data_IF_107051556943
#
_entry.id   IF_107051556943
#
_cell.length_a   1.000
_cell.length_b   1.000
_cell.length_c   1.000
_cell.angle_alpha   90.00
_cell.angle_beta   90.00
_cell.angle_gamma   90.00
#
_symmetry.space_group_name_H-M   'P 1'
#
loop_
_entity.id
_entity.type
_entity.pdbx_description
1 polymer ?
#
# COMPACT_ATOMS: atom_id res chain seq x y z
N UNK A 1 6.96 -18.41 -16.70
CA UNK A 1 7.08 -19.08 -15.28
C UNK A 1 6.20 -19.58 -14.77
N UNK A 2 6.58 -20.63 -14.02
CA UNK A 2 5.17 -21.16 -13.08
C UNK A 2 4.15 -20.36 -12.05
N UNK A 3 3.06 -20.38 -12.16
CA UNK A 3 2.54 -19.72 -10.80
C UNK A 3 2.93 -20.01 -9.50
N UNK A 4 3.50 -21.52 -9.59
CA UNK A 4 4.03 -21.46 -8.03
C UNK A 4 5.42 -20.85 -7.83
N UNK A 5 5.97 -20.91 -8.66
CA UNK A 5 7.73 -20.39 -8.88
C UNK A 5 7.55 -18.72 -8.32
N UNK A 6 6.85 -18.01 -8.79
CA UNK A 6 6.17 -16.87 -8.54
C UNK A 6 5.59 -16.49 -6.66
N UNK A 7 4.82 -17.00 -6.78
CA UNK A 7 4.31 -17.82 -5.35
C UNK A 7 5.37 -17.76 -4.49
N UNK A 8 5.96 -18.61 -4.36
CA UNK A 8 7.37 -19.04 -3.64
C UNK A 8 8.11 -17.71 -3.20
N UNK A 9 8.51 -17.47 -4.55
CA UNK A 9 9.21 -16.19 -4.66
C UNK A 9 8.93 -15.00 -4.27
N UNK A 10 7.40 -14.34 -4.34
CA UNK A 10 7.20 -13.36 -4.07
C UNK A 10 6.47 -13.84 -2.20
N UNK A 11 6.38 -14.96 -1.73
CA UNK A 11 6.20 -15.11 -0.30
C UNK A 11 7.90 -14.72 0.45
N UNK A 12 8.82 -15.83 0.11
CA UNK A 12 9.87 -15.49 0.55
C UNK A 12 10.43 -13.88 0.30
N UNK A 13 10.77 -13.28 -0.96
CA UNK A 13 10.55 -11.92 -0.43
C UNK A 13 10.00 -11.12 0.65
N UNK A 14 8.51 -11.37 0.26
CA UNK A 14 7.80 -10.88 1.76
C UNK A 14 8.63 -11.30 2.91
N UNK A 15 8.74 -12.41 3.24
CA UNK A 15 9.09 -12.81 4.78
C UNK A 15 10.65 -12.21 4.91
N UNK A 16 11.79 -11.80 3.63
CA UNK A 16 12.52 -11.69 4.02
C UNK A 16 12.77 -10.30 4.42
N UNK A 17 11.92 -9.08 3.54
CA UNK A 17 11.60 -7.76 3.37
C UNK A 17 11.21 -7.76 4.94
N UNK A 18 10.00 -8.36 5.41
CA UNK A 18 9.30 -7.96 6.88
C UNK A 18 10.44 -8.47 8.05
N UNK A 19 11.51 -9.28 7.98
CA UNK A 19 12.47 -9.81 8.62
C UNK A 19 13.95 -9.15 9.05
N UNK A 20 14.54 -9.05 7.31
CA UNK A 20 15.71 -8.73 7.63
C UNK A 20 16.08 -7.65 6.73
N UNK A 21 15.29 -7.64 5.51
CA UNK A 21 16.09 -6.69 4.35
C UNK A 21 15.43 -5.65 4.55
N UNK A 22 16.30 -4.43 4.56
CA UNK A 22 16.11 -3.14 4.56
C UNK A 22 16.27 -2.40 3.29
N UNK A 23 15.27 -1.14 3.20
CA UNK A 23 15.49 -0.41 1.89
C UNK A 23 16.78 0.30 1.95
N UNK A 24 17.20 0.58 0.96
CA UNK A 24 18.53 1.78 0.97
C UNK A 24 18.02 3.29 1.47
N UNK A 25 18.99 3.88 2.38
CA UNK A 25 18.85 5.06 3.17
C UNK A 25 18.54 6.02 1.37
N UNK A 26 17.42 6.50 1.79
CA UNK A 26 17.08 7.29 0.25
C UNK A 26 16.36 8.79 1.18
N UNK A 27 16.03 9.55 0.11
CA UNK A 27 15.06 10.95 1.00
C UNK A 27 13.81 10.26 1.06
N UNK A 28 13.08 9.25 0.63
CA UNK A 28 11.85 8.92 1.22
C UNK A 28 12.04 7.57 2.70
N UNK A 29 13.07 7.49 2.78
CA UNK A 29 13.12 6.05 3.63
C UNK A 29 12.42 6.75 4.54
N UNK A 30 11.53 6.08 5.44
CA UNK A 30 11.25 6.02 7.00
C UNK A 30 12.41 6.62 7.88
N UNK A 31 12.80 7.07 8.77
CA UNK A 31 13.56 7.96 9.45
C UNK A 31 13.88 6.16 10.50
N UNK A 32 15.08 6.43 11.21
CA UNK A 32 15.48 5.93 12.28
C UNK A 32 14.66 5.79 13.56
N UNK A 33 15.00 4.33 14.30
CA UNK A 33 13.96 4.03 15.05
C UNK A 33 13.60 5.20 15.76
N UNK A 34 12.13 5.07 16.19
CA UNK A 34 11.30 6.46 16.38
C UNK A 34 11.17 7.76 15.73
N UNK A 35 11.32 7.58 14.00
CA UNK A 35 10.33 8.56 13.38
C UNK A 35 9.09 8.45 13.62
N UNK A 36 8.51 7.57 13.46
CA UNK A 36 6.83 7.21 13.80
C UNK A 36 6.46 8.05 14.68
N UNK A 37 7.22 9.01 15.84
CA UNK A 37 7.00 9.63 17.20
C UNK A 37 7.22 10.60 16.59
N UNK A 38 7.37 11.43 15.67
CA UNK A 38 7.33 12.36 15.08
C UNK A 38 5.99 13.32 14.51
N UNK A 39 6.24 14.47 14.68
CA UNK A 39 4.95 15.04 14.19
C UNK A 39 4.77 14.67 12.83
N UNK A 40 3.60 14.68 12.49
CA UNK A 40 3.34 14.36 10.96
C UNK A 40 2.82 15.43 10.36
N UNK A 41 3.18 15.81 9.47
CA UNK A 41 2.44 16.56 8.60
C UNK A 41 1.39 16.04 7.13
N UNK A 42 0.05 16.50 7.15
CA UNK A 42 -0.44 16.13 6.14
C UNK A 42 -0.71 17.08 5.21
N UNK A 43 -0.87 16.39 3.87
CA UNK A 43 -0.52 17.34 2.40
C UNK A 43 -1.08 16.51 2.09
N UNK A 44 -2.22 17.28 0.83
CA UNK A 44 -3.39 16.54 0.30
C UNK A 44 -3.14 17.21 -1.21
N UNK A 45 -3.44 16.23 -2.72
CA UNK A 45 -3.41 16.27 -4.10
C UNK A 45 -4.08 16.20 -4.96
N UNK A 46 -4.76 16.87 -5.21
CA UNK A 46 -6.41 16.71 -6.11
C UNK A 46 -5.80 16.19 -7.60
N UNK A 47 -5.83 15.12 -8.28
CA UNK A 47 -6.10 15.53 -9.92
C UNK A 47 -7.30 14.75 -10.15
N UNK A 48 -6.94 15.52 -11.81
CA UNK A 48 -8.22 15.37 -12.74
C UNK A 48 -8.91 13.77 -12.61
N UNK A 49 -10.12 13.68 -12.66
CA UNK A 49 -10.52 12.08 -12.95
C UNK A 49 -10.48 12.01 -14.04
N UNK A 50 -10.72 13.00 -15.09
CA UNK A 50 -10.84 12.71 -16.82
C UNK A 50 -9.47 11.98 -16.85
N UNK A 51 -8.44 12.90 -16.46
CA UNK A 51 -6.97 12.48 -17.24
C UNK A 51 -6.61 11.04 -16.41
N UNK A 52 -7.34 10.76 -14.98
CA UNK A 52 -7.10 9.38 -14.80
C UNK A 52 -7.59 8.35 -15.82
N UNK A 53 -9.09 8.29 -15.63
CA UNK A 53 -9.79 8.29 -17.37
C UNK A 53 -8.93 7.69 -18.26
N UNK A 54 -8.38 8.56 -18.99
CA UNK A 54 -7.32 8.83 -20.13
C UNK A 54 -6.16 7.95 -20.21
N UNK A 55 -5.98 8.05 -18.86
CA UNK A 55 -4.40 7.22 -18.80
C UNK A 55 -4.63 5.28 -18.60
N UNK A 56 -5.69 5.26 -17.79
CA UNK A 56 -6.26 4.06 -17.81
C UNK A 56 -6.65 3.46 -18.80
N UNK A 57 -7.18 4.14 -19.74
CA UNK A 57 -8.03 3.90 -21.27
C UNK A 57 -7.04 3.54 -22.06
N UNK A 58 -5.49 4.77 -22.36
CA UNK A 58 -4.58 4.29 -23.22
C UNK A 58 -4.25 2.79 -22.34
N UNK A 59 -3.76 2.50 -20.98
CA UNK A 59 -3.04 1.79 -20.63
C UNK A 59 -3.69 0.09 -20.44
N UNK A 60 -4.79 0.34 -20.75
CA UNK A 60 -5.82 -0.83 -20.24
C UNK A 60 -5.61 -1.34 -18.93
N UNK A 61 -5.17 -0.54 -17.54
CA UNK A 61 -5.08 -0.38 -16.66
C UNK A 61 -6.43 -0.64 -15.61
N UNK A 62 -6.00 -0.39 -14.09
CA UNK A 62 -7.06 0.10 -13.41
C UNK A 62 -6.81 1.27 -12.77
N UNK A 63 -7.95 2.34 -12.30
CA UNK A 63 -8.05 3.77 -11.47
C UNK A 63 -6.72 3.69 -10.23
N UNK A 64 -6.83 2.66 -9.81
CA UNK A 64 -5.90 2.57 -8.68
C UNK A 64 -4.19 2.21 -9.08
N UNK A 65 -4.51 1.57 -10.40
CA UNK A 65 -2.78 1.23 -10.71
C UNK A 65 -2.02 2.76 -11.39
N UNK A 66 -2.69 3.32 -12.13
CA UNK A 66 -2.60 5.00 -12.66
C UNK A 66 -2.12 5.78 -11.40
N UNK A 67 -2.96 5.73 -10.49
CA UNK A 67 -3.09 6.89 -9.65
C UNK A 67 -1.43 6.33 -8.44
N UNK A 68 -1.23 5.00 -8.47
CA UNK A 68 -0.59 4.84 -7.85
C UNK A 68 0.91 4.81 -8.75
N UNK A 69 0.80 4.59 -10.30
CA UNK A 69 2.04 4.83 -10.27
C UNK A 69 2.17 6.06 -10.75
N UNK A 70 1.03 7.24 -11.31
CA UNK A 70 2.07 8.50 -10.94
C UNK A 70 2.04 8.44 -9.69
N UNK A 71 2.14 8.74 -8.17
CA UNK A 71 2.45 8.39 -7.03
C UNK A 71 3.82 8.29 -6.83
N UNK A 72 4.49 6.73 -7.80
CA UNK A 72 5.74 6.01 -7.82
C UNK A 72 6.61 7.21 -8.56
N UNK A 73 6.35 7.45 -9.36
CA UNK A 73 6.90 8.42 -10.75
C UNK A 73 7.19 9.77 -10.24
N UNK A 74 6.47 10.41 -9.57
CA UNK A 74 6.51 11.81 -8.52
C UNK A 74 8.01 11.60 -7.41
N UNK A 75 7.41 10.47 -6.72
CA UNK A 75 8.32 9.88 -5.95
C UNK A 75 9.89 9.69 -6.48
N UNK A 76 10.03 8.66 -7.42
CA UNK A 76 11.65 8.86 -8.01
C UNK A 76 11.92 9.91 -8.71
N UNK A 77 10.84 10.88 -9.19
CA UNK A 77 11.81 12.46 -9.64
C UNK A 77 11.81 13.23 -8.30
N UNK A 78 11.38 13.17 -6.86
CA UNK A 78 11.81 13.52 -6.25
C UNK A 78 13.38 13.30 -5.71
N UNK A 79 13.54 12.14 -5.62
CA UNK A 79 14.58 10.99 -5.38
C UNK A 79 15.52 11.59 -5.95
N UNK A 80 15.56 11.62 -7.14
CA UNK A 80 16.13 12.28 -8.26
C UNK A 80 16.79 13.53 -8.17
N UNK A 81 15.83 14.67 -7.74
CA UNK A 81 16.46 15.38 -7.45
C UNK A 81 17.25 15.74 -6.05
N UNK A 82 16.95 14.79 -5.56
CA UNK A 82 17.27 15.00 -4.10
C UNK A 82 18.81 14.95 -3.89
N UNK A 83 18.59 13.29 -4.27
CA UNK A 83 19.95 12.64 -4.67
C UNK A 83 20.07 11.64 -5.96
N UNK A 84 20.87 12.40 -6.88
CA UNK A 84 21.10 11.85 -8.13
C UNK A 84 21.09 9.85 -7.92
N UNK A 85 21.65 9.42 -7.37
CA UNK A 85 22.23 7.99 -7.21
C UNK A 85 20.89 7.46 -6.27
N UNK A 86 19.80 7.97 -5.97
CA UNK A 86 18.58 7.37 -5.26
C UNK A 86 17.55 7.16 -6.29
N UNK A 87 17.27 7.57 -7.48
CA UNK A 87 17.11 7.32 -8.78
C UNK A 87 16.80 6.00 -9.16
N UNK A 88 17.45 5.07 -8.27
CA UNK A 88 17.99 3.53 -8.95
C UNK A 88 18.12 2.64 -7.71
N UNK A 89 18.06 3.67 -6.35
CA UNK A 89 18.31 2.46 -5.51
C UNK A 89 16.52 1.82 -4.96
N UNK A 90 16.73 1.25 -4.32
CA UNK A 90 15.66 -0.11 -3.80
C UNK A 90 14.94 0.40 -2.53
N UNK A 91 13.51 0.42 -3.17
CA UNK A 91 12.88 1.48 -2.27
C UNK A 91 11.31 0.49 -2.39
N UNK A 92 10.51 0.28 -1.78
CA UNK A 92 9.36 -0.80 -1.23
C UNK A 92 8.39 0.33 -0.73
N UNK A 93 7.13 -0.03 -1.26
CA UNK A 93 6.07 0.83 -1.28
C UNK A 93 5.35 -0.46 -0.39
N UNK A 94 4.62 -0.20 0.66
CA UNK A 94 3.74 -1.74 1.27
C UNK A 94 2.18 -1.06 1.01
N UNK A 95 1.80 -2.01 0.04
CA UNK A 95 0.60 -1.27 -0.27
C UNK A 95 -0.54 -2.31 0.59
N UNK A 96 -1.69 -1.85 1.31
CA UNK A 96 -1.86 -2.14 2.04
C UNK A 96 -3.59 -2.57 0.95
N UNK A 97 -4.14 -3.51 1.67
CA UNK A 97 -5.41 -4.25 0.78
C UNK A 97 -6.68 -4.71 2.09
N UNK A 98 -7.97 -4.62 1.93
CA UNK A 98 -8.38 -4.90 2.42
C UNK A 98 -8.73 -6.07 1.99
N UNK A 99 -9.02 -7.07 3.52
CA UNK A 99 -9.43 -8.26 3.19
C UNK A 99 -10.51 -9.04 3.47
N UNK A 100 -11.68 -7.64 3.69
CA UNK A 100 -13.02 -8.00 3.94
C UNK A 100 -13.50 -8.36 1.87
N UNK A 101 -14.71 -9.61 2.31
CA UNK A 101 -15.13 -9.59 1.27
C UNK A 101 -16.73 -8.66 1.28
N UNK A 102 -16.64 -8.15 1.39
CA UNK A 102 -18.53 -6.65 1.15
C UNK A 102 -17.88 -5.67 -0.09
N UNK A 103 -19.28 -5.87 -0.56
CA UNK A 103 -19.58 -5.13 -1.59
C UNK A 103 -20.08 -4.00 -0.89
N UNK A 104 -19.73 -2.43 -1.02
CA UNK A 104 -20.45 -1.30 -0.14
C UNK A 104 -20.13 -1.31 1.20
N UNK A 105 -20.63 -0.39 1.46
CA UNK A 105 -21.19 0.02 3.21
C UNK A 105 -21.81 -1.19 4.08
N UNK A 106 -21.20 -1.46 5.58
CA UNK A 106 -22.25 -2.24 6.25
C UNK A 106 -22.86 -1.37 7.70
N UNK A 107 -23.67 -1.74 7.93
CA UNK A 107 -24.16 -0.66 9.49
C UNK A 107 -23.10 -1.17 10.49
N UNK A 108 -22.98 -0.86 11.55
CA UNK A 108 -22.04 -1.23 12.50
C UNK A 108 -22.57 -2.58 13.23
N UNK A 109 -23.86 -2.60 13.15
CA UNK A 109 -25.35 -3.32 14.04
C UNK A 109 -24.56 -4.94 12.94
N UNK A 110 -24.43 -4.62 11.96
CA UNK A 110 -24.44 -5.70 10.91
C UNK A 110 -23.13 -6.31 10.82
N UNK A 111 -22.01 -5.69 11.52
CA UNK A 111 -20.37 -5.68 11.54
C UNK A 111 -20.15 -6.65 12.27
N UNK A 112 -20.92 -6.03 13.89
CA UNK A 112 -20.55 -6.80 14.72
C UNK A 112 -21.56 -8.22 15.25
N UNK A 113 -22.33 -8.48 14.25
CA UNK A 113 -23.28 -9.39 14.05
C UNK A 113 -22.46 -10.66 13.57
N UNK A 114 -21.88 -11.76 14.25
CA UNK A 114 -20.70 -12.61 13.78
C UNK A 114 -21.42 -14.01 13.09
N UNK A 115 -22.95 -13.92 13.07
CA UNK A 115 -23.50 -14.97 12.56
C UNK A 115 -23.55 -14.55 10.97
N UNK A 116 -24.09 -13.25 10.77
CA UNK A 116 -24.64 -12.64 9.75
C UNK A 116 -23.52 -12.15 8.84
N UNK A 117 -22.57 -11.73 9.40
CA UNK A 117 -21.58 -10.70 8.78
C UNK A 117 -20.16 -11.12 7.87
N UNK A 118 -19.63 -11.33 6.42
CA UNK A 118 -18.74 -11.18 5.63
C UNK A 118 -18.15 -10.13 6.29
N UNK A 119 -18.02 -9.55 7.12
CA UNK A 119 -17.20 -8.09 7.45
C UNK A 119 -17.21 -7.47 8.48
N UNK A 120 -16.21 -8.45 9.40
CA UNK A 120 -16.55 -8.10 10.78
C UNK A 120 -15.66 -6.83 11.26
N UNK A 121 -16.34 -6.63 12.43
CA UNK A 121 -15.62 -5.26 13.10
C UNK A 121 -14.36 -5.39 13.63
N UNK A 122 -13.53 -4.27 13.34
CA UNK A 122 -12.12 -4.22 13.33
C UNK A 122 -10.80 -4.43 12.06
N UNK A 123 -9.74 -4.08 12.56
CA UNK A 123 -8.74 -4.41 11.38
C UNK A 123 -8.86 -5.76 10.13
N UNK A 124 -9.22 -5.52 9.30
CA UNK A 124 -8.78 -6.69 8.10
C UNK A 124 -8.41 -6.05 7.08
N UNK A 125 -7.14 -6.24 7.12
CA UNK A 125 -5.92 -5.73 6.30
C UNK A 125 -4.93 -6.95 6.10
N UNK A 126 -4.55 -7.07 4.90
CA UNK A 126 -3.11 -7.67 4.30
C UNK A 126 -2.25 -6.65 3.64
N UNK A 127 -0.71 -6.89 3.41
CA UNK A 127 -0.25 -6.25 2.68
C UNK A 127 0.71 -6.52 1.69
N UNK A 128 0.71 -6.10 0.64
CA UNK A 128 2.09 -6.45 -0.53
C UNK A 128 3.20 -5.69 -0.59
N UNK A 129 4.31 -5.94 -0.40
CA UNK A 129 5.86 -5.54 -0.57
C UNK A 129 5.62 -5.43 -2.50
N UNK A 130 5.74 -3.96 -2.76
CA UNK A 130 5.89 -4.02 -4.23
C UNK A 130 6.99 -2.46 -4.39
N UNK A 131 7.98 -3.22 -5.03
CA UNK A 131 9.05 -2.73 -5.50
C UNK A 131 9.17 -1.55 -6.44
N UNK A 132 9.15 -0.29 -5.53
CA UNK A 132 8.92 1.39 -7.29
C UNK A 132 9.95 0.78 -7.84
N UNK A 133 9.25 1.17 -8.92
CA UNK A 133 10.36 1.07 -10.79
C UNK A 133 11.44 1.70 -10.32
N UNK A 134 12.38 1.37 -10.73
CA UNK A 134 13.57 2.13 -11.05
C UNK A 134 13.47 3.31 -12.23
N UNK A 135 14.26 4.50 -11.88
CA UNK A 135 13.70 5.41 -13.07
C UNK A 135 15.26 5.34 -14.26
N UNK A 136 14.74 5.53 -14.99
CA UNK A 136 15.81 5.69 -16.63
C UNK A 136 15.52 6.50 -17.01
N UNK A 137 16.39 6.98 -17.98
CA UNK A 137 15.99 8.42 -19.03
C UNK A 137 14.99 7.98 -19.88
N UNK A 138 14.73 6.65 -20.42
CA UNK A 138 13.80 5.83 -21.10
C UNK A 138 12.33 6.30 -20.25
N UNK A 139 12.18 6.06 -19.41
CA UNK A 139 11.13 6.49 -18.40
C UNK A 139 11.05 7.44 -17.94
N UNK A 140 11.96 8.72 -18.15
CA UNK A 140 11.69 10.28 -17.80
C UNK A 140 10.90 10.59 -19.22
N UNK A 141 11.65 10.34 -20.19
CA UNK A 141 11.08 10.50 -21.53
C UNK A 141 9.62 10.17 -21.83
N UNK A 142 9.03 8.83 -21.36
CA UNK A 142 7.65 8.33 -21.31
C UNK A 142 6.94 7.77 -20.31
N UNK A 143 6.48 9.11 -19.02
CA UNK A 143 5.76 8.21 -17.90
C UNK A 143 4.96 7.52 -17.77
N UNK A 144 4.50 7.40 -19.20
CA UNK A 144 3.25 5.94 -19.21
C UNK A 144 3.82 4.70 -19.03
N UNK A 145 5.26 4.44 -19.48
CA UNK A 145 5.66 3.09 -19.53
C UNK A 145 6.36 3.01 -18.11
N UNK A 146 6.62 3.75 -17.33
CA UNK A 146 6.78 3.78 -15.53
C UNK A 146 5.36 3.65 -15.28
N UNK A 147 3.86 4.34 -15.26
CA UNK A 147 3.26 3.22 -14.78
C UNK A 147 2.46 2.14 -15.33
N UNK A 148 2.81 1.79 -16.51
CA UNK A 148 2.67 0.62 -16.88
C UNK A 148 3.48 -0.93 -16.12
N UNK A 149 4.51 -0.37 -15.82
CA UNK A 149 5.83 -0.76 -15.24
C UNK A 149 4.97 -1.44 -13.84
N UNK A 150 4.55 -0.19 -13.05
CA UNK A 150 3.54 -0.58 -11.70
C UNK A 150 3.20 -1.52 -11.75
N UNK A 151 2.05 -1.34 -12.76
CA UNK A 151 1.04 -2.22 -13.21
C UNK A 151 1.25 -3.14 -13.23
N UNK A 152 2.14 -3.91 -13.73
CA UNK A 152 3.01 -5.04 -14.34
C UNK A 152 3.21 -5.44 -13.00
N UNK A 153 4.45 -5.20 -12.02
CA UNK A 153 4.71 -5.57 -11.05
C UNK A 153 3.38 -5.41 -9.82
N UNK A 154 2.41 -5.07 -9.70
CA UNK A 154 1.33 -4.88 -8.96
C UNK A 154 0.54 -6.33 -8.92
N UNK A 155 0.27 -6.38 -10.62
CA UNK A 155 -1.02 -7.47 -11.16
C UNK A 155 -0.24 -8.50 -10.83
N UNK A 156 1.41 -8.61 -11.61
CA UNK A 156 1.75 -10.27 -10.93
C UNK A 156 1.97 -10.66 -9.50
N UNK A 157 1.92 -9.86 -8.78
CA UNK A 157 2.19 -9.85 -7.17
C UNK A 157 0.87 -10.41 -6.33
N UNK A 158 -0.33 -9.59 -7.18
CA UNK A 158 -1.48 -10.00 -6.75
C UNK A 158 -1.82 -11.19 -7.58
N UNK A 159 -1.72 -11.65 -8.69
CA UNK A 159 -2.12 -12.97 -8.99
C UNK A 159 -0.62 -14.10 -7.97
N UNK A 160 0.05 -13.42 -7.50
CA UNK A 160 0.46 -14.96 -6.48
C UNK A 160 -0.28 -15.14 -5.19
N UNK A 161 -0.12 -16.53 -4.55
CA UNK A 161 -0.88 -16.64 -3.19
C UNK A 161 0.04 -15.79 -1.84
N UNK A 162 0.96 -14.99 -2.65
CA UNK A 162 1.90 -14.41 -0.92
C UNK A 162 1.18 -13.59 -0.38
N UNK A 163 0.11 -12.85 -0.50
CA UNK A 163 -0.58 -12.22 0.08
C UNK A 163 -1.54 -13.17 0.98
N UNK A 164 -1.94 -14.04 0.30
CA UNK A 164 -3.03 -15.05 1.06
C UNK A 164 -2.31 -16.06 2.43
N UNK A 165 -0.97 -16.41 1.91
CA UNK A 165 0.41 -16.98 2.38
C UNK A 165 0.53 -16.06 3.93
N UNK A 166 1.10 -14.47 3.38
CA UNK A 166 1.34 -13.78 4.52
C UNK A 166 0.23 -13.55 5.67
N UNK A 167 -1.44 -13.42 5.11
CA UNK A 167 -2.30 -13.71 6.20
C UNK A 167 -2.22 -14.80 6.68
N UNK A 168 -2.26 -16.00 6.31
CA UNK A 168 -2.07 -17.13 7.63
C UNK A 168 -1.26 -17.22 8.18
N UNK A 169 0.11 -16.60 7.89
CA UNK A 169 1.73 -16.07 8.86
C UNK A 169 1.21 -15.14 9.80
N UNK A 170 0.22 -14.50 9.85
CA UNK A 170 0.09 -13.52 10.62
C UNK A 170 -1.01 -13.68 11.83
N UNK A 171 -2.10 -14.69 11.34
CA UNK A 171 -2.83 -15.63 11.93
C UNK A 171 -2.14 -16.43 13.08
N UNK A 172 -1.13 -17.16 12.06
CA UNK A 172 -0.33 -18.25 13.35
C UNK A 172 -0.11 -17.59 14.48
N UNK A 173 1.20 -16.29 13.56
CA UNK A 173 1.92 -15.66 15.06
C UNK A 173 0.73 -15.19 15.88
N UNK A 174 -0.29 -15.16 15.82
CA UNK A 174 -1.28 -14.26 16.77
C UNK A 174 -2.13 -15.44 17.41
N UNK A 175 -1.90 -16.39 16.84
CA UNK A 175 -2.57 -17.72 17.97
C UNK A 175 -1.18 -18.39 19.04
N UNK A 176 0.13 -17.52 18.58
CA UNK A 176 0.87 -18.57 19.28
C UNK A 176 1.72 -17.56 19.74
N UNK A 177 1.44 -16.25 19.59
CA UNK A 177 2.62 -15.41 20.45
C UNK A 177 1.50 -14.17 20.66
N UNK A 178 -0.01 -14.15 20.56
CA UNK A 178 -0.08 -12.96 20.45
C UNK A 178 -0.51 -12.27 19.61
N UNK A 179 -1.32 -10.98 19.77
CA UNK A 179 -1.88 -9.80 18.78
C UNK A 179 -0.16 -8.52 19.50
N UNK A 180 -0.14 -8.29 20.40
CA UNK A 180 1.16 -8.12 20.45
C UNK A 180 2.78 -7.71 19.50
N UNK A 181 2.53 -9.25 19.51
CA UNK A 181 3.72 -9.59 18.62
C UNK A 181 3.61 -9.46 16.69
N UNK A 182 2.38 -9.97 16.80
CA UNK A 182 1.62 -9.27 15.33
C UNK A 182 2.05 -8.06 14.87
N UNK A 183 1.44 -7.21 16.03
CA UNK A 183 1.76 -5.87 15.72
C UNK A 183 3.00 -5.29 15.70
N UNK A 184 4.09 -5.47 16.17
CA UNK A 184 5.66 -5.58 16.15
C UNK A 184 5.86 -5.90 14.87
N UNK A 185 5.45 -7.12 14.34
CA UNK A 185 5.51 -7.69 13.59
C UNK A 185 5.35 -6.85 11.93
N UNK A 186 4.09 -6.04 11.81
CA UNK A 186 3.60 -5.22 11.13
C UNK A 186 4.22 -3.71 11.13
N UNK A 187 4.80 -3.64 12.59
CA UNK A 187 5.51 -2.09 12.62
C UNK A 187 6.78 -2.48 12.20
N UNK A 188 7.27 -3.45 12.42
CA UNK A 188 8.65 -3.90 11.57
C UNK A 188 9.06 -4.02 9.73
N UNK A 189 7.58 -4.42 9.42
CA UNK A 189 7.39 -4.58 7.72
C UNK A 189 7.45 -2.42 7.15
N UNK A 190 6.73 -2.43 8.68
CA UNK A 190 6.25 -0.56 7.51
C UNK A 190 7.55 -0.26 7.88
N UNK A 191 8.33 0.12 8.70
CA UNK A 191 9.68 0.46 9.35
C UNK A 191 10.84 0.19 8.89
N UNK A 192 11.14 -1.09 8.05
CA UNK A 192 11.55 -1.46 7.05
C UNK A 192 11.50 -1.21 4.99
N UNK A 193 10.31 -0.81 5.33
CA UNK A 193 9.81 -0.11 4.10
C UNK A 193 10.05 1.67 3.22
N UNK A 194 10.13 1.56 2.72
CA UNK A 194 10.28 3.41 2.09
C UNK A 194 8.77 4.11 1.95
N UNK A 195 8.28 2.99 2.22
CA UNK A 195 6.35 3.76 1.94
C UNK A 195 5.09 2.97 1.95
N UNK A 196 3.93 3.58 2.56
CA UNK A 196 3.15 3.03 2.81
C UNK A 196 1.85 3.58 2.07
N UNK A 197 1.18 2.48 0.84
CA UNK A 197 -0.06 3.07 0.20
C UNK A 197 -1.14 2.28 0.73
N UNK A 198 -2.05 2.78 0.98
CA UNK A 198 -3.42 2.32 0.91
C UNK A 198 -3.93 3.09 -0.14
N UNK A 199 -5.39 2.70 -0.36
CA UNK A 199 -6.36 2.95 -1.48
C UNK A 199 -7.75 2.98 -0.67
N UNK A 200 -8.86 3.49 -0.99
CA UNK A 200 -9.82 3.72 -0.42
C UNK A 200 -11.28 4.08 -1.33
N UNK A 201 -12.49 3.81 -1.88
CA UNK A 201 -13.20 4.19 -2.29
C UNK A 201 -14.08 5.16 -1.51
N UNK A 202 -14.12 6.55 -1.39
CA UNK A 202 -14.68 7.33 -0.64
C UNK A 202 -16.02 6.72 -0.45
N UNK A 203 -17.01 7.31 0.65
CA UNK A 203 -18.02 6.53 0.62
C UNK A 203 -19.06 7.66 -0.66
N UNK A 204 -19.82 7.00 -1.00
CA UNK A 204 -20.93 8.00 -2.48
C UNK A 204 -21.75 9.12 -1.90
N UNK A 205 -22.23 8.66 -0.71
CA UNK A 205 -23.62 9.17 0.16
C UNK A 205 -22.35 10.44 0.73
N UNK A 206 -23.63 11.79 1.06
CA UNK A 206 -22.81 12.93 1.37
C UNK A 206 -22.96 12.65 3.34
N UNK A 207 -22.06 12.85 3.71
CA UNK A 207 -22.45 12.76 5.12
C UNK A 207 -22.20 14.66 5.69
N UNK A 208 -22.55 14.35 6.90
CA UNK A 208 -22.24 15.36 7.91
C UNK A 208 -22.08 15.14 9.19
N UNK A 209 -21.14 15.81 10.00
CA UNK A 209 -20.79 16.13 11.32
C UNK A 209 -20.85 17.41 11.78
N UNK A 210 -22.24 16.89 13.06
CA UNK A 210 -22.49 18.09 13.85
C UNK A 210 -23.49 18.51 12.94
N UNK A 211 -24.44 18.13 11.88
CA UNK A 211 -24.92 19.02 10.43
C UNK A 211 -24.01 20.00 9.80
N UNK A 212 -22.49 19.84 9.61
CA UNK A 212 -21.79 20.46 9.14
C UNK A 212 -21.65 19.68 7.58
N UNK A 213 -21.81 19.72 6.58
CA UNK A 213 -21.59 18.98 5.13
C UNK A 213 -19.77 18.46 5.39
N UNK A 214 -20.04 17.51 5.49
CA UNK A 214 -17.97 17.02 4.78
C UNK A 214 -17.51 16.93 3.96
N UNK A 215 -16.19 17.62 3.08
CA UNK A 215 -15.99 17.34 2.06
C UNK A 215 -14.88 16.52 1.94
N UNK A 216 -14.87 15.85 2.49
CA UNK A 216 -13.80 14.21 2.71
C UNK A 216 -13.41 13.86 3.93
N UNK A 217 -12.83 13.16 3.75
CA UNK A 217 -12.47 11.84 4.80
C UNK A 217 -11.22 11.26 4.43
N UNK A 218 -10.04 11.52 5.15
CA UNK A 218 -9.08 11.09 4.83
C UNK A 218 -8.39 9.93 6.16
N UNK A 219 -7.98 9.19 5.76
CA UNK A 219 -7.32 7.84 6.49
C UNK A 219 -5.89 7.79 6.63
N UNK A 220 -5.48 8.47 7.58
CA UNK A 220 -4.02 8.10 7.73
C UNK A 220 -3.16 6.89 9.16
N UNK A 221 -2.41 6.42 8.51
CA UNK A 221 -1.73 5.54 9.89
C UNK A 221 -0.96 5.57 10.17
N UNK A 222 -1.11 7.74 10.49
CA UNK A 222 -0.43 7.91 11.96
C UNK A 222 -0.38 7.63 13.25
N UNK A 223 0.40 7.29 13.52
CA UNK A 223 0.12 6.92 14.99
C UNK A 223 -0.44 5.98 15.50
N UNK A 224 -0.59 4.91 14.51
CA UNK A 224 -1.29 3.46 14.54
C UNK A 224 -0.86 2.84 15.98
N UNK A 225 -1.90 2.60 16.77
CA UNK A 225 -2.04 1.90 18.22
C UNK A 225 -0.78 0.72 18.41
N UNK A 226 0.39 0.93 19.19
CA UNK A 226 1.05 -0.54 19.71
C UNK A 226 0.09 -1.56 20.05
#
# INVERSE_FOLDING_TARGET
>A
MSSIFNTASDFGWSVLKSSIIDDDKTPIRLGDDGADFQPICISSIAFSIDHIKDIKTKLGVTMNDVVTGIVFYGTRLYMQEMDSKSKTSNSTALVLLNTRNIEGYQSIDDMLNTKKSKGLWGNKITFLHVPIPKLNETKILNPLDFIHDTHNIINRKKQSLAVALTGTLLEIEGKFRGQEAVAKHIRRTITKSSAVVTNLVGPVQQMSLANHPVKGLYFTLAGGPE
#
